data_IF_195163705831
#
_entry.id   IF_195163705831
#
_cell.length_a   1.000
_cell.length_b   1.000
_cell.length_c   1.000
_cell.angle_alpha   90.00
_cell.angle_beta   90.00
_cell.angle_gamma   90.00
#
_symmetry.space_group_name_H-M   'P 1'
#
loop_
_entity.id
_entity.type
_entity.pdbx_description
1 polymer ?
#
# COMPACT_ATOMS: atom_id res chain seq x y z
N UNK A 1 16.52 0.02 -5.22
CA UNK A 1 15.93 -0.45 -4.75
C UNK A 1 16.04 -2.03 -4.96
N UNK A 2 15.21 -2.47 -6.61
CA UNK A 2 15.48 -3.96 -6.44
C UNK A 2 17.36 -4.56 -6.58
N UNK A 3 18.32 -3.90 -7.24
CA UNK A 3 19.26 -4.59 -7.09
C UNK A 3 19.69 -4.50 -5.81
N UNK A 4 19.38 -3.50 -4.87
CA UNK A 4 20.35 -3.59 -4.03
C UNK A 4 19.56 -4.58 -2.57
N UNK A 5 18.59 -5.32 -3.36
CA UNK A 5 17.31 -5.99 -2.39
C UNK A 5 18.00 -7.57 -2.68
N UNK A 6 18.24 -7.41 -4.26
CA UNK A 6 18.49 -8.80 -5.02
C UNK A 6 20.10 -8.98 -4.17
N UNK A 7 20.96 -8.03 -4.35
CA UNK A 7 22.40 -7.95 -3.14
C UNK A 7 22.54 -8.56 -1.85
N UNK A 8 21.24 -8.00 -1.37
CA UNK A 8 21.63 -8.43 0.04
C UNK A 8 20.47 -9.12 0.96
N UNK A 9 19.83 -9.81 -0.47
CA UNK A 9 19.06 -10.83 0.00
C UNK A 9 17.54 -10.73 0.69
N UNK A 10 17.30 -9.40 0.89
CA UNK A 10 16.37 -8.80 2.15
C UNK A 10 15.07 -7.66 0.78
N UNK A 11 14.17 -7.59 1.17
CA UNK A 11 13.61 -7.16 0.90
C UNK A 11 13.67 -4.96 0.91
N UNK A 12 13.39 -4.74 0.56
CA UNK A 12 13.43 -2.80 0.87
C UNK A 12 12.17 -2.48 0.72
N UNK A 13 12.06 -1.68 1.52
CA UNK A 13 10.58 -0.40 1.39
C UNK A 13 10.91 0.64 1.31
N UNK A 14 10.07 1.23 1.17
CA UNK A 14 10.00 3.17 1.26
C UNK A 14 8.80 3.39 1.57
N UNK A 15 8.27 4.19 2.52
CA UNK A 15 7.26 4.80 2.97
C UNK A 15 7.68 6.03 2.40
N UNK A 16 6.26 6.51 1.16
CA UNK A 16 6.48 7.33 0.08
C UNK A 16 5.02 8.75 0.61
N UNK A 17 5.25 9.72 1.02
CA UNK A 17 4.02 10.94 1.34
C UNK A 17 3.53 11.46 -0.30
N UNK A 18 1.88 12.06 -0.10
CA UNK A 18 1.57 12.52 -1.05
C UNK A 18 2.30 13.52 -2.25
N UNK A 19 3.07 13.90 -1.37
CA UNK A 19 4.09 14.86 -1.56
C UNK A 19 5.72 14.65 -2.62
N UNK A 20 5.27 13.12 -2.28
CA UNK A 20 6.21 12.61 -2.96
C UNK A 20 7.81 12.58 -2.23
N UNK A 21 7.87 12.97 -1.04
CA UNK A 21 8.89 12.57 -0.13
C UNK A 21 8.52 11.48 0.58
N UNK A 22 10.71 10.35 0.38
CA UNK A 22 10.29 9.20 1.71
C UNK A 22 10.63 9.73 2.60
N UNK A 23 9.97 9.13 3.47
CA UNK A 23 9.78 9.35 5.13
C UNK A 23 10.60 8.63 6.05
N UNK A 24 10.64 7.13 5.34
CA UNK A 24 11.40 5.62 5.79
C UNK A 24 11.50 4.96 4.78
N UNK A 25 13.02 4.55 5.45
CA UNK A 25 13.90 3.46 4.21
C UNK A 25 13.77 2.21 5.34
N UNK A 26 13.12 1.00 5.02
CA UNK A 26 12.99 -0.36 5.86
C UNK A 26 13.30 -0.82 5.38
N UNK A 27 14.31 -2.50 6.10
CA UNK A 27 15.17 -3.21 5.51
C UNK A 27 14.45 -4.02 6.14
N UNK A 28 14.18 -5.49 5.29
CA UNK A 28 12.91 -6.75 5.83
C UNK A 28 13.93 -7.97 6.09
N UNK A 29 13.42 -9.18 5.79
CA UNK A 29 13.85 -10.33 5.27
C UNK A 29 14.00 -10.80 4.13
N UNK A 30 13.62 -11.93 3.64
CA UNK A 30 13.30 -12.13 2.33
C UNK A 30 11.65 -12.05 2.22
N UNK A 31 10.95 -12.34 2.88
CA UNK A 31 9.55 -12.44 3.05
C UNK A 31 8.69 -11.36 3.67
N UNK A 32 9.40 -10.60 4.27
CA UNK A 32 8.44 -9.09 5.18
C UNK A 32 9.26 -8.54 5.20
N UNK A 33 8.05 -7.22 5.42
CA UNK A 33 9.01 -6.05 6.29
C UNK A 33 8.14 -5.49 7.30
N UNK A 34 9.10 -5.42 8.76
CA UNK A 34 8.29 -4.77 9.42
C UNK A 34 8.38 -3.06 9.34
N UNK A 35 6.78 -2.40 9.10
CA UNK A 35 6.65 -1.17 9.37
C UNK A 35 6.79 -0.67 10.83
N UNK A 36 7.77 0.39 11.39
CA UNK A 36 7.88 0.52 12.47
C UNK A 36 6.41 1.51 13.01
N UNK A 37 6.42 2.10 13.98
CA UNK A 37 4.80 2.72 14.60
C UNK A 37 5.21 4.17 13.89
N UNK A 38 4.06 4.34 13.10
CA UNK A 38 3.94 5.38 12.34
C UNK A 38 2.98 6.41 13.03
N UNK A 39 3.45 7.55 13.91
CA UNK A 39 2.90 8.32 14.24
C UNK A 39 1.34 8.86 14.35
N UNK A 40 0.82 8.94 15.28
CA UNK A 40 -0.71 9.19 15.05
C UNK A 40 -1.14 10.65 14.85
N UNK A 41 -0.60 10.98 13.41
CA UNK A 41 -1.20 12.23 12.94
C UNK A 41 -2.78 12.26 12.56
N UNK A 42 -3.56 12.31 12.82
CA UNK A 42 -4.84 12.40 13.09
C UNK A 42 -5.51 11.43 12.03
N UNK A 43 -4.84 10.26 11.32
CA UNK A 43 -6.17 9.60 11.19
C UNK A 43 -7.25 9.46 11.35
N UNK A 44 -8.28 9.85 10.78
CA UNK A 44 -9.20 9.66 11.71
C UNK A 44 -10.22 9.08 10.94
N UNK A 45 -10.87 7.57 11.22
CA UNK A 45 -11.50 6.43 10.40
C UNK A 45 -12.07 6.67 8.79
N UNK A 46 -12.60 7.85 8.30
CA UNK A 46 -12.51 8.61 7.38
C UNK A 46 -11.67 8.85 6.48
N UNK A 47 -10.52 9.12 6.72
CA UNK A 47 -8.96 9.41 6.44
C UNK A 47 -8.29 8.40 5.54
N UNK A 48 -7.61 8.30 4.90
CA UNK A 48 -6.29 7.34 5.03
C UNK A 48 -5.06 8.05 5.17
N UNK A 49 -3.60 7.69 5.76
CA UNK A 49 -2.70 7.97 6.17
C UNK A 49 -1.94 9.12 5.57
N UNK A 50 -2.32 8.94 4.34
CA UNK A 50 -1.14 9.87 3.32
C UNK A 50 -0.08 9.63 3.20
N UNK A 51 0.10 7.79 3.34
CA UNK A 51 0.94 7.26 3.08
C UNK A 51 1.06 6.19 2.30
N UNK A 52 2.18 5.89 1.35
CA UNK A 52 2.37 4.54 0.44
C UNK A 52 3.38 4.15 0.78
N UNK A 53 3.83 2.42 0.32
CA UNK A 53 4.65 1.61 0.81
C UNK A 53 4.82 1.37 -0.16
N UNK A 54 6.23 1.24 -1.10
CA UNK A 54 6.44 0.39 -1.54
C UNK A 54 7.67 -0.27 -1.63
N UNK A 55 7.84 -1.63 -1.91
CA UNK A 55 8.73 -2.98 -1.00
C UNK A 55 9.05 -3.85 -2.08
N UNK A 56 9.89 -4.19 -1.86
CA UNK A 56 10.93 -5.41 -3.21
C UNK A 56 10.03 -6.51 -2.58
N UNK A 57 9.52 -7.44 -3.36
CA UNK A 57 9.19 -8.83 -3.32
C UNK A 57 10.29 -9.73 -4.53
N UNK A 58 11.04 -10.69 -3.29
CA UNK A 58 12.34 -11.46 -4.26
C UNK A 58 11.67 -12.88 -5.14
N UNK A 59 10.84 -13.17 -4.62
CA UNK A 59 10.07 -14.33 -5.41
C UNK A 59 9.21 -14.36 -6.78
N UNK A 60 9.04 -13.00 -6.89
CA UNK A 60 8.36 -12.55 -8.02
C UNK A 60 6.45 -12.54 -7.71
N UNK A 61 6.42 -12.80 -6.47
CA UNK A 61 4.72 -13.09 -6.41
C UNK A 61 4.08 -11.69 -5.76
N UNK A 62 2.54 -12.08 -5.93
CA UNK A 62 1.92 -11.09 -5.95
C UNK A 62 1.95 -10.30 -4.00
N UNK A 63 1.42 -9.49 -3.61
CA UNK A 63 0.61 -8.90 -2.50
C UNK A 63 0.21 -10.60 -2.04
N UNK A 64 0.98 -10.26 -0.37
CA UNK A 64 0.75 -11.56 0.24
C UNK A 64 -0.24 -11.23 1.47
N UNK A 65 -1.30 -11.73 2.31
CA UNK A 65 -2.06 -11.45 3.16
C UNK A 65 -1.47 -10.62 4.52
N UNK A 66 0.21 -10.85 4.71
CA UNK A 66 0.24 -9.66 5.90
C UNK A 66 0.83 -8.18 5.13
N UNK A 67 1.09 -7.93 3.89
CA UNK A 67 1.11 -7.33 3.12
C UNK A 67 -0.64 -6.18 2.81
N UNK A 68 -1.57 -6.97 3.29
CA UNK A 68 -2.89 -6.96 2.61
C UNK A 68 -3.18 -6.56 4.22
N UNK A 69 -3.04 -6.77 5.06
CA UNK A 69 -3.33 -6.63 6.96
C UNK A 69 -2.46 -5.06 7.09
N UNK A 70 -1.13 -5.23 6.76
CA UNK A 70 -0.67 -4.10 6.73
C UNK A 70 -1.56 -2.38 6.23
N UNK A 71 -1.21 -2.95 5.17
CA UNK A 71 -2.03 -1.95 4.17
C UNK A 71 -3.65 -1.58 4.94
N UNK A 72 -4.25 -2.52 5.43
CA UNK A 72 -5.33 -2.39 6.58
C UNK A 72 -5.13 -1.43 7.40
N UNK A 73 -4.58 -2.13 8.43
CA UNK A 73 -4.25 -1.94 9.85
C UNK A 73 -4.16 -0.45 10.02
N UNK A 74 -2.59 -0.16 9.09
CA UNK A 74 -2.11 1.06 9.04
C UNK A 74 -2.67 2.25 7.85
N UNK A 75 -3.79 1.75 7.51
CA UNK A 75 -4.34 2.77 6.75
C UNK A 75 -4.07 3.65 5.44
N UNK A 76 -2.77 2.74 5.24
CA UNK A 76 -1.90 3.57 3.77
C UNK A 76 -2.88 3.66 2.46
N UNK A 77 -2.35 4.82 2.00
CA UNK A 77 -2.91 5.14 0.55
C UNK A 77 -2.97 3.91 -0.57
N UNK A 78 -1.68 3.50 -0.09
CA UNK A 78 -1.36 2.40 -1.35
C UNK A 78 -0.26 1.49 -0.70
N UNK A 79 -0.57 0.10 -1.51
CA UNK A 79 1.04 -0.85 -1.04
C UNK A 79 1.01 -1.05 -2.30
N UNK A 80 2.06 -1.22 -2.77
CA UNK A 80 3.35 -1.56 -3.90
C UNK A 80 4.61 -2.19 -3.33
N UNK A 81 4.52 -3.59 -3.90
CA UNK A 81 5.34 -4.95 -4.30
C UNK A 81 5.76 -4.71 -6.04
N UNK A 82 7.79 -4.72 -6.12
CA UNK A 82 8.00 -4.64 -7.09
C UNK A 82 8.78 -5.58 -7.02
N UNK A 83 8.23 -6.41 -8.21
CA UNK A 83 8.94 -7.35 -8.85
C UNK A 83 10.32 -7.64 -9.46
N UNK A 84 11.14 -8.07 -9.37
CA UNK A 84 12.19 -8.55 -10.58
C UNK A 84 12.71 -9.54 -10.97
N UNK A 85 13.50 -9.52 -11.76
CA UNK A 85 14.43 -10.70 -12.33
C UNK A 85 15.13 -11.32 -11.98
N UNK A 86 16.45 -12.04 -12.49
CA UNK A 86 17.53 -12.74 -11.38
C UNK A 86 18.34 -11.91 -12.00
N UNK A 87 18.48 -10.50 -12.78
CA UNK A 87 19.01 -9.43 -12.74
C UNK A 87 19.18 -8.41 -11.55
N UNK A 88 18.24 -8.38 -11.01
CA UNK A 88 17.43 -7.51 -10.16
C UNK A 88 16.97 -6.10 -11.46
N UNK A 89 16.37 -6.41 -11.96
CA UNK A 89 15.66 -5.54 -12.36
C UNK A 89 14.09 -5.46 -12.41
N UNK A 90 13.43 -4.16 -12.12
CA UNK A 90 12.20 -4.75 -12.23
C UNK A 90 11.30 -4.95 -13.30
N UNK A 91 10.51 -5.97 -13.62
CA UNK A 91 9.81 -6.47 -14.14
C UNK A 91 8.54 -6.64 -14.17
N UNK A 92 8.23 -6.20 -12.90
CA UNK A 92 6.37 -5.74 -12.73
C UNK A 92 6.37 -5.26 -11.53
N UNK A 93 5.01 -5.07 -11.20
CA UNK A 93 4.11 -4.05 -10.12
C UNK A 93 2.92 -4.36 -9.46
N UNK A 94 2.83 -4.80 -8.50
CA UNK A 94 1.29 -5.33 -7.60
C UNK A 94 1.32 -4.70 -6.63
N UNK A 95 -0.03 -3.49 -6.87
CA UNK A 95 -0.09 -2.73 -5.40
C UNK A 95 -2.23 -2.89 -5.30
N UNK A 96 -2.07 -2.48 -4.20
CA UNK A 96 -3.34 -3.08 -3.53
C UNK A 96 -3.61 -1.07 -3.06
N UNK A 97 -4.79 -1.46 -2.84
CA UNK A 97 -5.40 0.18 -1.83
C UNK A 97 -6.82 -0.70 -1.08
N UNK A 98 -7.47 0.43 -0.11
CA UNK A 98 -8.17 0.44 0.30
C UNK A 98 -9.65 -0.17 -0.16
N UNK A 99 -10.51 -1.09 0.36
CA UNK A 99 -11.74 -1.09 -0.38
C UNK A 99 -12.94 -0.69 0.69
N UNK A 100 -13.81 0.26 1.19
CA UNK A 100 -14.60 0.48 1.96
C UNK A 100 -16.11 -0.20 1.58
N UNK A 101 -15.89 -0.85 0.26
CA UNK A 101 -17.63 -1.35 -0.20
C UNK A 101 -18.05 -2.32 -0.41
N UNK A 102 -16.78 -3.46 -0.06
CA UNK A 102 -16.50 -4.55 -0.20
C UNK A 102 -16.35 -5.60 1.01
N UNK A 103 -16.64 -6.38 1.68
CA UNK A 103 -15.90 -7.61 2.53
C UNK A 103 -14.54 -7.76 2.62
N UNK A 104 -14.32 -7.32 1.72
CA UNK A 104 -12.53 -7.53 1.54
C UNK A 104 -12.52 -6.26 1.69
N UNK A 105 -11.34 -5.92 2.92
CA UNK A 105 -11.18 -4.86 3.37
C UNK A 105 -10.04 -4.20 2.54
N UNK A 106 -9.61 -4.53 1.17
CA UNK A 106 -8.45 -4.46 0.05
C UNK A 106 -8.48 -4.70 -1.05
N UNK A 107 -8.62 -4.32 -1.56
CA UNK A 107 -9.09 -4.26 -3.86
C UNK A 107 -7.27 -4.13 -3.94
N UNK A 108 -6.81 -5.64 -4.75
CA UNK A 108 -5.77 -5.67 -5.62
C UNK A 108 -6.01 -5.79 -6.66
N UNK A 109 -4.75 -4.94 -7.27
CA UNK A 109 -5.19 -4.36 -9.26
C UNK A 109 -4.24 -5.39 -9.87
N UNK A 110 -4.92 -5.25 -11.07
CA UNK A 110 -3.85 -5.80 -12.29
C UNK A 110 -2.43 -5.95 -12.28
N UNK A 111 -1.78 -6.65 -12.10
CA UNK A 111 0.03 -6.59 -12.39
C UNK A 111 0.43 -5.34 -13.61
N UNK A 112 0.89 -4.15 -13.26
CA UNK A 112 1.47 -3.44 -13.93
C UNK A 112 2.92 -3.98 -14.86
N UNK A 113 3.47 -3.42 -15.48
CA UNK A 113 4.78 -3.03 -16.20
C UNK A 113 5.24 -1.87 -16.19
N UNK A 114 6.79 -1.64 -16.27
CA UNK A 114 7.91 -0.83 -16.42
C UNK A 114 7.01 0.02 -17.54
N UNK A 115 6.88 1.17 -17.45
CA UNK A 115 6.49 2.28 -18.35
C UNK A 115 4.90 2.25 -18.83
N UNK A 116 4.17 0.81 -17.57
CA UNK A 116 2.68 1.43 -17.72
C UNK A 116 2.37 2.22 -16.71
N UNK A 117 2.86 2.82 -15.84
CA UNK A 117 2.84 3.55 -14.44
C UNK A 117 2.82 5.14 -15.24
N UNK A 118 1.35 5.68 -15.50
CA UNK A 118 1.56 6.49 -16.97
C UNK A 118 0.89 8.29 -15.73
N UNK A 119 0.12 7.58 -14.85
CA UNK A 119 -0.58 8.84 -14.11
C UNK A 119 -0.10 8.35 -12.54
N UNK A 120 -0.49 9.96 -11.72
CA UNK A 120 -0.59 10.18 -10.29
C UNK A 120 -1.60 9.60 -10.02
N UNK A 121 -1.68 8.89 -8.72
CA UNK A 121 -2.50 7.94 -7.80
C UNK A 121 -3.44 9.00 -7.06
N UNK A 122 -3.05 10.38 -7.56
CA UNK A 122 -4.07 11.32 -6.06
C UNK A 122 -5.54 11.42 -6.26
N UNK A 123 -6.15 11.01 -7.72
CA UNK A 123 -7.84 11.33 -8.02
C UNK A 123 -8.37 9.77 -7.29
N UNK A 124 -7.54 8.92 -7.47
CA UNK A 124 -7.78 7.80 -6.99
C UNK A 124 -7.81 7.65 -5.22
N UNK A 125 -7.20 8.04 -4.85
CA UNK A 125 -6.92 8.59 -3.10
C UNK A 125 -8.26 8.88 -2.87
N UNK A 126 -8.44 10.23 -3.59
CA UNK A 126 -9.34 10.95 -2.64
C UNK A 126 -10.64 10.30 -3.19
N UNK A 127 -11.37 9.48 -3.79
CA UNK A 127 -12.25 8.74 -4.12
C UNK A 127 -12.35 7.57 -3.01
N UNK A 128 -11.35 6.91 -2.79
CA UNK A 128 -11.09 6.13 -1.92
C UNK A 128 -11.77 6.92 -0.58
N UNK A 129 -11.17 8.05 -0.49
CA UNK A 129 -11.39 8.63 1.17
C UNK A 129 -12.40 9.16 1.11
N UNK A 130 -13.48 9.67 -0.20
CA UNK A 130 -14.53 10.33 0.09
C UNK A 130 -15.45 8.54 -0.05
N UNK A 131 -15.47 7.56 -0.55
CA UNK A 131 -16.07 6.80 -0.24
C UNK A 131 -16.46 5.80 1.49
N UNK A 132 -15.03 6.16 1.80
CA UNK A 132 -14.92 5.83 3.37
C UNK A 132 -15.90 6.81 4.18
N UNK A 133 -15.69 8.02 3.83
CA UNK A 133 -16.37 8.90 4.47
C UNK A 133 -17.91 8.73 4.44
N UNK A 134 -18.69 7.88 3.71
CA UNK A 134 -19.80 7.74 3.31
C UNK A 134 -20.44 6.23 3.93
N UNK A 135 -19.41 5.26 4.02
CA UNK A 135 -19.22 3.83 4.73
C UNK A 135 -19.62 4.48 5.96
N UNK A 136 -18.73 5.22 6.30
CA UNK A 136 -18.92 5.90 7.96
C UNK A 136 -20.27 6.27 8.43
N UNK A 137 -20.76 7.27 7.44
CA UNK A 137 -22.19 7.55 7.52
C UNK A 137 -23.08 7.12 7.93
N UNK A 138 -23.22 5.77 6.79
CA UNK A 138 -24.66 4.60 6.93
C UNK A 138 -24.57 3.83 7.72
N UNK A 139 -23.20 3.38 8.38
CA UNK A 139 -23.13 2.64 9.31
C UNK A 139 -23.32 3.51 10.96
N UNK A 140 -23.41 4.80 10.61
CA UNK A 140 -23.73 5.74 11.98
C UNK A 140 -25.48 5.88 11.95
N UNK A 141 -25.60 6.19 10.96
CA UNK A 141 -27.27 6.38 11.11
C UNK A 141 -27.96 4.75 11.15
N UNK A 142 -27.57 3.74 10.63
CA UNK A 142 -28.25 2.59 11.33
C UNK A 142 -27.83 2.25 12.54
N UNK A 143 -27.01 3.11 13.13
CA UNK A 143 -26.63 2.68 15.06
C UNK A 143 -28.43 3.75 15.33
N UNK A 144 -28.62 4.33 15.07
CA UNK A 144 -29.57 5.64 15.43
C UNK A 144 -30.37 5.15 15.22
N UNK A 145 -30.92 3.90 14.08
CA UNK A 145 -32.63 4.08 14.24
C UNK A 145 -32.93 2.43 15.31
N UNK A 146 -31.87 2.17 16.02
CA UNK A 146 -31.77 1.09 16.78
C UNK A 146 -32.17 1.12 18.65
#
# INVERSE_FOLDING_TARGET
LCELSLEIGKQIGILIDRSGYVTHVLVGSDNSIEIPFLDRLRTSEARLRGLRLVHTHLKGESLNQEDLTDLALLRLDYMTAVVMDTSGNPNGYYSAHLNPESDDLCSVLPKKYPGQLTEGILEEILEIESRLSRSKKNLKDAQKEN
#
